data_IF_992414163452
#
_entry.id   IF_992414163452
#
_cell.length_a   1.000
_cell.length_b   1.000
_cell.length_c   1.000
_cell.angle_alpha   90.00
_cell.angle_beta   90.00
_cell.angle_gamma   90.00
#
_symmetry.space_group_name_H-M   'P 1'
#
loop_
_entity.id
_entity.type
_entity.pdbx_description
1 polymer ?
#
# COMPACT_ATOMS: atom_id res chain seq x y z
N UNK A 1 15.86 23.76 -89.61
CA UNK A 1 14.22 24.57 -88.16
C UNK A 1 13.49 23.36 -88.21
N UNK A 2 14.25 22.44 -86.98
CA UNK A 2 13.25 21.59 -86.69
C UNK A 2 11.97 22.37 -85.50
N UNK A 3 10.50 21.92 -85.59
CA UNK A 3 9.79 22.52 -85.00
C UNK A 3 9.40 21.78 -83.96
N UNK A 4 8.89 22.86 -82.63
CA UNK A 4 8.52 22.55 -81.83
C UNK A 4 7.46 21.32 -81.13
N UNK A 5 7.12 20.74 -82.27
CA UNK A 5 6.74 19.66 -82.00
C UNK A 5 6.78 18.37 -81.75
N UNK A 6 7.91 18.36 -82.20
CA UNK A 6 8.95 17.18 -82.09
C UNK A 6 9.77 17.15 -80.97
N UNK A 7 9.66 17.58 -80.12
CA UNK A 7 10.51 17.56 -79.09
C UNK A 7 9.56 17.08 -77.63
N UNK A 8 7.98 16.68 -78.25
CA UNK A 8 7.41 16.43 -76.82
C UNK A 8 6.30 15.05 -77.09
N UNK A 9 7.31 14.50 -77.91
CA UNK A 9 6.85 12.92 -78.41
C UNK A 9 8.21 11.73 -77.60
N UNK A 10 9.10 12.21 -76.84
CA UNK A 10 10.28 11.32 -76.66
C UNK A 10 10.24 11.46 -75.17
N UNK A 11 9.49 11.78 -74.50
CA UNK A 11 9.16 12.24 -72.93
C UNK A 11 8.03 11.71 -71.53
N UNK A 12 7.62 10.13 -73.29
CA UNK A 12 6.45 8.88 -72.53
C UNK A 12 6.73 7.85 -72.07
N UNK A 13 7.29 7.78 -71.25
CA UNK A 13 7.66 6.24 -70.51
C UNK A 13 8.13 5.92 -69.96
N UNK A 14 8.21 6.29 -68.56
CA UNK A 14 8.78 5.70 -67.19
C UNK A 14 7.94 5.76 -66.00
N UNK A 15 6.69 4.81 -66.47
CA UNK A 15 5.69 4.76 -65.39
C UNK A 15 6.40 3.98 -64.48
N UNK A 16 7.07 4.55 -63.66
CA UNK A 16 7.23 4.04 -62.21
C UNK A 16 5.75 3.66 -61.27
N UNK A 17 5.81 2.72 -61.10
CA UNK A 17 5.15 2.28 -59.95
C UNK A 17 5.45 1.91 -58.78
N UNK A 18 5.61 3.62 -58.13
CA UNK A 18 5.40 3.58 -56.50
C UNK A 18 4.57 2.76 -56.27
N UNK A 19 5.26 1.27 -55.62
CA UNK A 19 3.90 1.04 -54.48
C UNK A 19 4.01 1.48 -53.21
N UNK A 20 2.88 2.57 -53.75
CA UNK A 20 2.27 2.87 -52.29
C UNK A 20 2.38 2.04 -51.05
N UNK A 21 3.63 1.44 -49.88
CA UNK A 21 3.52 1.47 -48.93
C UNK A 21 2.86 2.11 -47.74
N UNK A 22 1.52 1.73 -48.40
CA UNK A 22 0.77 2.77 -47.28
C UNK A 22 0.97 2.62 -45.69
N UNK A 23 2.11 3.17 -45.05
CA UNK A 23 1.80 3.00 -43.72
C UNK A 23 0.26 3.42 -42.82
N UNK A 24 0.05 2.13 -42.47
CA UNK A 24 -0.94 1.91 -42.01
C UNK A 24 -0.67 3.09 -40.84
N UNK A 25 -1.49 3.80 -40.36
CA UNK A 25 -1.44 4.27 -38.87
C UNK A 25 -1.63 3.96 -37.64
N UNK A 26 -0.18 3.71 -37.48
CA UNK A 26 0.26 3.41 -36.09
C UNK A 26 -0.75 3.92 -35.09
N UNK A 27 -1.60 3.57 -34.74
CA UNK A 27 -2.58 3.60 -33.75
C UNK A 27 -1.21 3.11 -32.16
N UNK A 28 -1.07 4.33 -32.10
CA UNK A 28 -0.28 4.38 -30.43
C UNK A 28 -1.22 3.65 -29.72
N UNK A 29 -0.96 2.35 -29.40
CA UNK A 29 -1.60 1.72 -28.22
C UNK A 29 -2.14 2.44 -27.29
N UNK A 30 -3.39 3.33 -26.66
CA UNK A 30 -4.16 3.13 -25.44
C UNK A 30 -3.09 2.77 -24.13
N UNK A 31 -2.30 3.92 -23.76
CA UNK A 31 -2.05 3.15 -22.29
C UNK A 31 -2.67 2.60 -21.10
N UNK A 32 -2.28 1.64 -20.94
CA UNK A 32 -3.01 0.76 -19.52
C UNK A 32 -3.07 1.68 -18.65
N UNK A 33 -4.64 2.50 -18.23
CA UNK A 33 -4.55 3.34 -16.94
C UNK A 33 -5.03 2.66 -15.83
N UNK A 34 -3.86 2.68 -14.60
CA UNK A 34 -3.93 1.74 -13.53
C UNK A 34 -4.52 2.53 -12.54
N UNK A 35 -5.28 2.96 -11.76
CA UNK A 35 -5.55 3.89 -10.55
C UNK A 35 -5.14 2.93 -9.28
N UNK A 36 -4.03 3.61 -9.02
CA UNK A 36 -4.07 3.15 -7.11
C UNK A 36 -4.41 5.05 -6.40
N UNK A 37 -5.57 3.88 -5.52
CA UNK A 37 -6.30 4.03 -4.40
C UNK A 37 -6.20 4.33 -3.42
N UNK A 38 -5.55 4.98 -2.46
CA UNK A 38 -5.00 4.51 -1.66
C UNK A 38 -5.69 5.13 0.00
N UNK A 39 -5.51 4.96 1.01
CA UNK A 39 -6.48 5.20 1.87
C UNK A 39 -7.03 6.64 2.45
N UNK A 40 -5.98 7.65 2.23
CA UNK A 40 -5.79 9.00 2.03
C UNK A 40 -4.73 9.51 1.98
N UNK A 41 -5.38 10.60 0.75
CA UNK A 41 -3.41 11.30 0.44
C UNK A 41 -2.84 11.97 1.20
N UNK A 42 -1.18 11.82 1.43
CA UNK A 42 -0.30 12.68 2.50
C UNK A 42 -0.26 11.97 3.52
N UNK A 43 -0.44 10.22 3.24
CA UNK A 43 0.07 9.75 4.10
C UNK A 43 1.91 8.86 3.73
N UNK A 44 2.67 9.37 3.88
CA UNK A 44 3.97 8.90 3.78
C UNK A 44 4.19 7.56 3.23
N UNK A 45 3.88 6.45 4.45
CA UNK A 45 4.00 5.26 3.58
C UNK A 45 3.13 4.99 1.83
N UNK A 46 1.91 5.67 1.72
CA UNK A 46 0.96 5.47 0.46
C UNK A 46 2.07 6.39 -0.69
N UNK A 47 2.79 7.49 0.08
CA UNK A 47 3.81 8.25 -1.08
C UNK A 47 4.71 7.39 -1.58
N UNK A 48 5.60 6.51 -0.82
CA UNK A 48 6.60 5.32 -1.18
C UNK A 48 5.85 4.45 -2.07
N UNK A 49 4.41 4.00 -1.75
CA UNK A 49 3.67 3.30 -3.15
C UNK A 49 3.79 3.45 -3.96
N UNK A 50 3.19 4.44 -4.37
CA UNK A 50 3.23 5.74 -5.20
C UNK A 50 4.55 5.88 -6.23
N UNK A 51 5.34 5.87 -5.44
CA UNK A 51 7.00 5.70 -5.75
C UNK A 51 7.50 4.54 -6.71
N UNK A 52 6.76 3.44 -5.74
CA UNK A 52 7.06 2.14 -6.46
C UNK A 52 6.61 1.79 -7.85
N UNK A 53 4.94 2.22 -7.67
CA UNK A 53 4.43 2.18 -8.73
C UNK A 53 4.32 2.70 -9.96
N UNK A 54 5.16 3.86 -10.22
CA UNK A 54 5.69 4.78 -11.09
C UNK A 54 7.00 4.12 -11.93
N UNK A 55 7.68 3.38 -10.52
CA UNK A 55 8.67 2.46 -11.61
C UNK A 55 7.84 1.47 -12.02
N UNK A 56 7.10 0.56 -11.51
CA UNK A 56 6.60 -0.53 -12.42
C UNK A 56 6.10 -0.22 -14.14
N UNK A 57 5.03 1.38 -13.60
CA UNK A 57 4.29 1.67 -15.00
C UNK A 57 5.24 2.11 -15.75
N UNK A 58 6.56 2.68 -15.54
CA UNK A 58 7.98 2.90 -16.54
C UNK A 58 8.52 1.51 -16.85
N UNK A 59 8.90 0.69 -16.45
CA UNK A 59 8.96 -0.56 -16.35
C UNK A 59 8.46 -1.11 -17.76
N UNK A 60 7.08 -1.74 -17.27
CA UNK A 60 6.21 -1.83 -18.46
C UNK A 60 5.98 -1.64 -19.76
N UNK A 61 6.32 -0.31 -19.63
CA UNK A 61 5.96 0.71 -21.08
C UNK A 61 4.42 0.53 -21.45
N UNK A 62 4.05 1.57 -21.44
CA UNK A 62 2.72 2.01 -22.05
C UNK A 62 1.40 1.87 -20.94
N UNK A 63 2.20 1.94 -19.53
CA UNK A 63 1.05 2.14 -18.73
C UNK A 63 0.82 3.24 -18.26
N UNK A 64 -0.17 3.69 -17.78
CA UNK A 64 -0.20 5.40 -17.24
C UNK A 64 -0.78 5.21 -15.60
N UNK A 65 0.07 5.62 -14.19
CA UNK A 65 -0.27 5.19 -13.27
C UNK A 65 -0.84 6.92 -12.54
N UNK A 66 -2.44 6.39 -11.86
CA UNK A 66 -2.94 7.30 -12.05
C UNK A 66 -3.37 7.19 -10.33
N UNK A 67 -2.22 7.95 -9.38
CA UNK A 67 -2.15 7.90 -7.93
C UNK A 67 -3.69 8.82 -7.29
N UNK A 68 -4.31 8.64 -6.62
CA UNK A 68 -5.26 9.28 -6.12
C UNK A 68 -5.96 8.25 -4.63
N UNK A 69 -6.54 9.34 -4.00
CA UNK A 69 -7.18 8.90 -2.81
C UNK A 69 -8.01 9.73 -2.49
N UNK A 70 -8.92 9.84 -1.43
CA UNK A 70 -9.74 10.59 -0.46
C UNK A 70 -8.68 11.56 0.15
N UNK A 71 -9.27 12.49 0.85
CA UNK A 71 -8.55 13.73 1.70
C UNK A 71 -8.58 13.06 3.59
N UNK A 72 -9.63 12.06 3.55
CA UNK A 72 -10.18 11.23 4.99
C UNK A 72 -10.18 9.86 4.73
N UNK A 73 -9.72 9.30 5.59
CA UNK A 73 -9.60 7.52 5.96
C UNK A 73 -11.51 7.58 6.37
N UNK A 74 -12.28 7.45 4.98
CA UNK A 74 -13.30 7.17 4.95
C UNK A 74 -13.73 6.16 3.98
N UNK A 75 -15.10 5.46 3.91
CA UNK A 75 -15.46 4.71 3.26
C UNK A 75 -15.85 5.58 1.83
N UNK A 76 -17.23 5.80 2.62
CA UNK A 76 -17.73 7.23 1.44
C UNK A 76 -16.73 8.40 0.65
N UNK A 77 -15.63 8.53 1.29
CA UNK A 77 -15.01 9.51 0.22
C UNK A 77 -13.96 8.78 -0.51
N UNK A 78 -13.89 7.51 0.02
CA UNK A 78 -13.34 6.23 -1.07
C UNK A 78 -14.06 5.71 -2.10
N UNK A 79 -15.30 5.84 -1.81
CA UNK A 79 -16.31 5.23 -3.00
C UNK A 79 -16.65 6.27 -3.86
N UNK A 80 -16.45 7.87 -3.69
CA UNK A 80 -16.58 8.55 -4.88
C UNK A 80 -15.30 9.32 -5.74
N UNK A 81 -14.05 8.83 -4.91
CA UNK A 81 -12.83 8.72 -6.05
C UNK A 81 -12.82 7.37 -6.84
N UNK A 82 -13.62 6.12 -6.38
CA UNK A 82 -13.82 4.96 -7.60
C UNK A 82 -14.95 4.90 -8.58
N UNK A 83 -15.90 5.85 -8.15
CA UNK A 83 -17.42 5.95 -9.12
C UNK A 83 -16.37 7.41 -9.96
N UNK A 84 -15.55 8.19 -9.56
CA UNK A 84 -14.87 8.95 -10.64
C UNK A 84 -14.17 8.38 -11.75
N UNK A 85 -13.29 7.36 -11.32
CA UNK A 85 -12.52 6.60 -11.75
C UNK A 85 -13.32 5.77 -13.17
N UNK A 86 -14.45 4.82 -12.38
CA UNK A 86 -15.30 4.60 -13.18
C UNK A 86 -15.63 5.43 -14.32
N UNK A 87 -16.34 6.45 -13.78
CA UNK A 87 -16.45 7.30 -15.58
C UNK A 87 -15.68 7.80 -16.03
N UNK A 88 -14.08 7.99 -15.95
CA UNK A 88 -13.05 7.99 -16.27
C UNK A 88 -12.47 6.86 -17.66
N UNK A 89 -13.02 5.74 -16.89
CA UNK A 89 -12.88 4.18 -18.04
C UNK A 89 -10.73 3.81 -17.52
N UNK A 90 -10.88 3.78 -16.09
CA UNK A 90 -9.85 3.71 -15.89
C UNK A 90 -9.72 2.09 -16.66
N UNK A 91 -8.42 1.50 -16.84
CA UNK A 91 -8.47 -0.34 -16.80
C UNK A 91 -8.28 -1.11 -15.92
N UNK A 92 -7.43 -0.32 -14.68
CA UNK A 92 -7.33 -1.18 -13.54
C UNK A 92 -7.52 -0.49 -12.50
N UNK A 93 -7.88 -0.49 -11.26
CA UNK A 93 -7.80 -0.50 -9.78
C UNK A 93 -6.87 -1.23 -8.69
N UNK A 94 -6.04 -0.97 -8.30
CA UNK A 94 -5.05 -1.01 -7.21
C UNK A 94 -6.17 -0.49 -5.79
N UNK A 95 -6.69 -0.80 -4.92
CA UNK A 95 -7.04 -0.29 -3.95
C UNK A 95 -6.60 -0.55 -2.49
N UNK A 96 -6.21 0.29 -1.61
CA UNK A 96 -6.23 -0.31 -0.33
C UNK A 96 -7.46 0.82 0.32
N UNK A 97 -8.22 -0.38 0.44
CA UNK A 97 -9.71 -0.11 1.70
C UNK A 97 -9.71 0.52 2.85
N UNK A 98 -10.83 1.77 3.23
CA UNK A 98 -10.88 2.03 4.14
C UNK A 98 -11.75 0.84 4.71
N UNK A 99 -12.52 0.66 4.35
CA UNK A 99 -13.62 -0.50 4.70
C UNK A 99 -14.36 -1.70 4.28
N UNK A 100 -13.51 -2.87 4.66
CA UNK A 100 -13.66 -4.25 3.73
C UNK A 100 -14.84 -4.44 2.86
N UNK A 101 -16.07 -4.09 3.69
CA UNK A 101 -17.40 -4.17 2.97
C UNK A 101 -18.34 -2.95 2.01
N UNK A 102 -17.74 -2.17 2.41
CA UNK A 102 -18.48 -0.51 2.03
C UNK A 102 -18.00 -0.56 0.81
N UNK A 103 -17.12 -0.89 0.23
CA UNK A 103 -16.34 -0.67 -0.93
C UNK A 103 -16.85 -1.62 -1.63
N UNK A 104 -17.41 -2.94 -1.25
CA UNK A 104 -17.92 -4.00 -2.33
C UNK A 104 -18.80 -3.41 -3.22
N UNK A 105 -19.96 -2.55 -2.90
CA UNK A 105 -20.83 -2.57 -4.24
C UNK A 105 -20.44 -1.41 -5.12
N UNK A 106 -19.21 -0.64 -5.28
CA UNK A 106 -18.80 0.33 -5.97
C UNK A 106 -17.45 -0.70 -6.39
N UNK A 107 -17.04 -1.46 -6.08
CA UNK A 107 -15.59 -2.36 -6.68
C UNK A 107 -16.57 -3.24 -7.73
N UNK A 108 -17.88 -3.78 -7.28
CA UNK A 108 -18.45 -4.79 -8.41
C UNK A 108 -18.88 -3.68 -9.33
N UNK A 109 -19.68 -2.85 -8.93
CA UNK A 109 -19.90 -1.58 -10.20
C UNK A 109 -18.58 -1.17 -11.26
N UNK A 110 -17.53 -1.01 -10.56
CA UNK A 110 -16.01 -1.31 -11.44
C UNK A 110 -15.98 -2.37 -12.26
N UNK A 111 -15.96 -3.26 -11.91
CA UNK A 111 -15.77 -4.83 -12.33
C UNK A 111 -16.79 -5.27 -13.43
N UNK A 112 -18.13 -4.69 -13.37
CA UNK A 112 -19.04 -4.93 -14.34
C UNK A 112 -19.15 -3.98 -15.78
N UNK A 113 -18.25 -2.91 -15.27
CA UNK A 113 -17.85 -2.30 -16.74
C UNK A 113 -16.51 -2.56 -17.15
N UNK A 114 -15.85 -4.02 -16.56
CA UNK A 114 -14.93 -4.19 -17.67
C UNK A 114 -13.64 -4.04 -16.60
N UNK A 115 -13.28 -3.00 -15.43
CA UNK A 115 -12.55 -2.59 -14.97
C UNK A 115 -11.90 -3.54 -14.29
N UNK A 116 -11.08 -4.16 -14.08
CA UNK A 116 -9.64 -4.61 -13.64
C UNK A 116 -9.62 -4.20 -11.66
N UNK A 117 -10.27 -5.21 -10.93
CA UNK A 117 -10.19 -4.72 -9.33
C UNK A 117 -9.19 -5.71 -8.60
N UNK A 118 -8.05 -5.05 -7.93
CA UNK A 118 -7.25 -5.91 -6.93
C UNK A 118 -7.40 -4.53 -5.82
N UNK A 119 -7.18 -5.13 -4.70
CA UNK A 119 -6.89 -4.78 -3.56
C UNK A 119 -5.46 -4.93 -3.11
N UNK A 120 -4.73 -4.24 -2.13
CA UNK A 120 -3.63 -3.92 -1.85
C UNK A 120 -3.24 -3.78 -0.67
N UNK A 121 -2.61 -3.65 0.61
CA UNK A 121 -2.45 -3.53 2.03
C UNK A 121 -3.63 -3.59 3.07
N UNK A 122 -4.67 -3.07 1.90
CA UNK A 122 -5.58 -3.18 3.21
C UNK A 122 -7.42 -3.88 1.96
N UNK A 123 -7.67 -5.15 2.66
CA UNK A 123 -8.31 -5.73 1.62
C UNK A 123 -9.68 -5.11 1.71
N UNK A 124 -10.44 -5.56 0.10
CA UNK A 124 -11.81 -4.99 0.51
C UNK A 124 -12.45 -6.84 0.11
N UNK A 125 -13.46 -7.29 0.29
CA UNK A 125 -13.80 -8.20 0.59
C UNK A 125 -13.69 -8.85 -0.63
N UNK A 126 -13.81 -10.18 -0.63
CA UNK A 126 -13.62 -11.42 -1.84
C UNK A 126 -14.51 -10.83 -2.77
N UNK A 127 -15.47 -10.41 -2.79
CA UNK A 127 -16.59 -10.20 -4.02
C UNK A 127 -16.23 -9.21 -4.78
N UNK A 128 -15.83 -8.13 -3.60
CA UNK A 128 -15.31 -6.89 -4.64
C UNK A 128 -13.74 -6.51 -4.96
N UNK A 129 -13.62 -8.18 -4.92
CA UNK A 129 -12.02 -7.28 -6.11
C UNK A 129 -11.47 -9.00 -6.81
N UNK A 130 -10.05 -9.16 -7.75
CA UNK A 130 -10.03 -10.50 -8.12
C UNK A 130 -8.81 -10.70 -7.44
N UNK A 131 -8.06 -10.10 -7.06
CA UNK A 131 -7.13 -10.44 -5.59
C UNK A 131 -6.40 -9.86 -4.60
N UNK A 132 -6.28 -9.96 -3.43
CA UNK A 132 -5.44 -9.35 -2.21
C UNK A 132 -3.91 -9.34 -2.56
N UNK A 133 -3.37 -8.40 -2.72
CA UNK A 133 -1.75 -8.46 -2.44
C UNK A 133 -1.65 -7.76 -1.06
N UNK A 134 -1.45 -9.06 -0.11
CA UNK A 134 -0.80 -8.32 1.77
C UNK A 134 0.60 -8.62 1.38
N UNK A 135 0.15 -6.88 2.39
CA UNK A 135 2.31 -6.49 2.38
C UNK A 135 3.43 -7.58 2.85
N UNK A 136 2.45 -8.45 3.95
CA UNK A 136 3.22 -9.95 4.48
C UNK A 136 2.30 -10.45 4.80
N UNK A 137 2.48 -12.30 5.39
CA UNK A 137 1.47 -12.47 6.10
C UNK A 137 1.07 -11.44 7.80
N UNK A 138 -0.33 -12.42 7.83
CA UNK A 138 -1.19 -11.00 8.91
C UNK A 138 -0.56 -11.78 10.00
N UNK A 139 -0.46 -13.44 10.14
CA UNK A 139 -0.15 -13.46 11.40
C UNK A 139 1.07 -13.02 12.10
N UNK A 140 2.26 -13.30 10.99
CA UNK A 140 3.58 -12.91 11.13
C UNK A 140 3.02 -11.21 11.74
N UNK A 141 2.83 -10.54 10.98
CA UNK A 141 2.86 -8.98 11.20
C UNK A 141 1.87 -8.76 12.70
N UNK A 142 1.11 -9.49 13.23
CA UNK A 142 0.51 -9.65 14.69
C UNK A 142 1.52 -9.79 15.35
N UNK A 143 1.76 -10.77 15.48
CA UNK A 143 3.01 -11.77 16.67
C UNK A 143 4.11 -10.57 16.66
N UNK A 144 4.41 -10.32 15.49
CA UNK A 144 5.94 -9.38 15.41
C UNK A 144 5.91 -7.65 16.43
N UNK A 145 4.34 -7.25 16.18
CA UNK A 145 4.01 -6.38 16.52
C UNK A 145 4.06 -6.46 18.06
N UNK A 146 3.57 -8.10 18.68
CA UNK A 146 3.57 -8.17 20.16
C UNK A 146 5.03 -8.17 20.56
N UNK A 147 5.87 -9.29 20.07
CA UNK A 147 7.55 -9.40 20.25
C UNK A 147 7.91 -8.66 20.36
N UNK A 148 8.12 -7.55 19.73
CA UNK A 148 8.95 -6.19 19.84
C UNK A 148 8.36 -5.44 20.94
N UNK A 149 7.21 -5.04 21.54
CA UNK A 149 6.93 -4.26 22.62
C UNK A 149 6.99 -5.56 24.04
N UNK A 150 7.07 -6.42 24.12
CA UNK A 150 7.56 -7.81 24.56
C UNK A 150 8.22 -7.30 25.17
N UNK A 151 9.78 -7.53 24.45
CA UNK A 151 11.36 -8.04 24.54
C UNK A 151 11.95 -6.51 25.32
N UNK A 152 10.63 -5.00 24.87
CA UNK A 152 11.81 -4.26 25.59
C UNK A 152 11.04 -3.71 26.71
N UNK A 153 9.76 -4.56 27.29
CA UNK A 153 9.29 -4.10 28.46
C UNK A 153 9.28 -5.27 29.52
N UNK A 154 9.80 -6.33 29.10
CA UNK A 154 10.43 -7.35 29.90
C UNK A 154 9.61 -8.65 30.08
N UNK A 155 8.37 -8.72 28.85
CA UNK A 155 7.00 -8.92 29.01
C UNK A 155 6.09 -9.01 30.35
N UNK A 156 5.88 -7.62 30.61
CA UNK A 156 5.46 -7.34 32.29
C UNK A 156 4.85 -5.93 31.71
N UNK A 157 3.95 -5.66 32.15
CA UNK A 157 3.18 -4.38 32.33
C UNK A 157 1.74 -4.05 31.36
N UNK A 158 1.39 -2.95 31.31
CA UNK A 158 -0.10 -2.49 30.74
C UNK A 158 0.75 -1.74 29.67
N UNK A 159 -0.19 -2.33 28.68
CA UNK A 159 0.38 -2.04 27.15
C UNK A 159 -1.18 -1.62 26.23
N UNK A 160 -0.99 -0.62 25.70
CA UNK A 160 -2.47 -0.24 24.71
C UNK A 160 -1.98 -0.17 23.37
N UNK A 161 -3.19 -0.64 22.22
CA UNK A 161 -3.26 -0.26 20.87
C UNK A 161 -3.40 0.66 20.45
N UNK A 162 -2.68 1.85 19.54
CA UNK A 162 -3.27 2.56 19.19
C UNK A 162 -3.47 2.47 17.17
N UNK A 163 -4.46 2.18 16.84
CA UNK A 163 -4.78 1.51 15.58
C UNK A 163 -5.31 3.09 14.44
N UNK A 164 -5.43 2.57 13.22
CA UNK A 164 -6.04 4.41 12.41
C UNK A 164 -7.64 3.79 12.71
N UNK A 165 -8.12 3.48 11.82
CA UNK A 165 -9.83 3.57 11.97
C UNK A 165 -10.41 2.25 12.43
N UNK A 166 -11.28 2.09 13.27
CA UNK A 166 -12.10 1.19 13.85
C UNK A 166 -12.75 0.53 12.75
N UNK A 167 -12.59 0.71 11.52
CA UNK A 167 -13.36 -0.22 10.40
C UNK A 167 -11.59 -0.80 9.16
N UNK A 168 -10.34 0.16 9.78
CA UNK A 168 -9.23 -0.20 9.04
C UNK A 168 -8.89 -2.27 9.07
N UNK A 169 -8.99 -2.84 7.94
CA UNK A 169 -9.26 -3.81 7.41
C UNK A 169 -8.22 -4.79 7.74
N UNK A 170 -6.88 -4.19 7.50
CA UNK A 170 -5.96 -4.72 7.67
C UNK A 170 -5.38 -4.96 9.13
N UNK A 171 -5.40 -3.67 9.89
CA UNK A 171 -5.15 -3.43 11.57
C UNK A 171 -6.13 -3.99 11.87
N UNK A 172 -7.40 -4.31 11.87
CA UNK A 172 -8.26 -5.48 12.45
C UNK A 172 -8.07 -6.31 12.31
N UNK A 173 -7.05 -7.13 11.19
CA UNK A 173 -7.01 -8.24 11.01
C UNK A 173 -5.20 -8.61 12.00
N UNK A 174 -4.84 -7.85 11.76
CA UNK A 174 -3.69 -7.83 12.54
C UNK A 174 -3.54 -7.68 14.03
N UNK A 175 -4.50 -7.01 14.10
CA UNK A 175 -4.94 -6.95 16.16
C UNK A 175 -5.49 -8.07 16.70
N UNK A 176 -5.98 -8.89 15.44
CA UNK A 176 -6.81 -10.63 16.20
C UNK A 176 -5.61 -11.40 16.47
N UNK A 177 -4.49 -11.07 15.09
CA UNK A 177 -3.30 -11.81 15.29
C UNK A 177 -2.93 -12.11 16.34
N UNK A 178 -2.57 -10.53 17.08
CA UNK A 178 -1.78 -9.54 18.09
C UNK A 178 -2.26 -10.70 19.52
N UNK A 179 -3.57 -10.32 19.32
CA UNK A 179 -4.23 -11.10 20.11
C UNK A 179 -4.11 -12.86 20.56
N UNK A 180 -3.70 -13.25 19.91
CA UNK A 180 -3.22 -15.27 19.68
C UNK A 180 -2.02 -15.09 19.94
N UNK A 181 -1.29 -14.05 19.54
CA UNK A 181 0.10 -14.30 19.64
C UNK A 181 0.67 -13.67 21.62
N UNK A 182 -0.77 -12.73 21.95
CA UNK A 182 -0.79 -12.76 23.27
C UNK A 182 -0.84 -13.38 24.82
N UNK A 183 -1.58 -14.23 23.91
CA UNK A 183 -2.64 -15.47 24.83
C UNK A 183 -1.40 -16.46 24.96
N UNK A 184 -0.17 -16.70 24.54
CA UNK A 184 0.56 -17.04 24.88
C UNK A 184 0.96 -17.14 26.94
N UNK A 185 1.65 -18.63 27.09
CA UNK A 185 2.01 -18.14 28.44
C UNK A 185 2.95 -16.70 28.99
N UNK A 186 4.13 -16.46 28.25
CA UNK A 186 5.20 -16.17 28.13
C UNK A 186 4.57 -14.40 28.24
N UNK A 187 3.65 -14.02 28.05
CA UNK A 187 2.64 -12.47 27.89
C UNK A 187 1.84 -12.60 29.51
N UNK A 188 1.91 -13.34 30.24
CA UNK A 188 0.69 -13.81 31.20
C UNK A 188 0.96 -12.30 32.49
N UNK A 189 2.00 -11.80 32.01
CA UNK A 189 2.21 -10.48 32.51
C UNK A 189 1.44 -8.97 32.18
N UNK A 190 1.46 -9.67 30.82
CA UNK A 190 1.18 -8.51 29.82
C UNK A 190 0.03 -8.43 30.04
N UNK A 191 -0.64 -6.92 30.59
CA UNK A 191 -1.74 -6.72 29.65
C UNK A 191 -2.44 -6.05 29.24
N UNK A 192 -3.66 -6.28 27.88
CA UNK A 192 -3.89 -5.21 27.34
C UNK A 192 -4.96 -3.90 27.99
N UNK A 193 -4.92 -2.88 28.05
CA UNK A 193 -5.47 -1.73 29.03
C UNK A 193 -6.58 -1.75 28.26
N UNK A 194 -6.45 -1.21 26.47
CA UNK A 194 -6.92 -0.52 26.07
C UNK A 194 -6.44 -0.67 24.31
N UNK A 195 -7.90 -0.18 23.47
CA UNK A 195 -7.41 -0.20 22.38
C UNK A 195 -7.85 1.08 21.37
N UNK A 196 -7.48 2.39 21.11
CA UNK A 196 -7.76 3.40 20.83
C UNK A 196 -7.55 3.78 18.93
N UNK A 197 -8.12 4.87 18.71
CA UNK A 197 -8.28 5.12 17.25
C UNK A 197 -7.99 6.40 16.56
N UNK A 198 -6.53 6.70 16.12
CA UNK A 198 -6.53 7.76 15.57
C UNK A 198 -6.24 8.25 14.45
N UNK A 199 -7.38 7.70 13.56
CA UNK A 199 -7.55 7.73 11.92
C UNK A 199 -7.07 8.00 11.31
N UNK A 200 -5.38 7.50 11.54
CA UNK A 200 -4.16 8.00 10.63
C UNK A 200 -4.38 9.40 10.61
N UNK A 201 -4.38 9.90 11.68
CA UNK A 201 -4.71 11.91 11.44
C UNK A 201 -3.63 11.77 12.52
N UNK A 202 -2.84 12.86 12.59
CA UNK A 202 -1.68 12.69 13.18
C UNK A 202 -1.63 13.44 15.03
N UNK A 203 -2.96 14.86 14.49
CA UNK A 203 -3.71 15.42 15.88
C UNK A 203 -4.30 14.47 16.77
N UNK A 204 -4.94 13.79 15.93
CA UNK A 204 -5.98 12.73 17.00
C UNK A 204 -5.26 11.23 17.55
N UNK A 205 -4.17 10.79 17.06
CA UNK A 205 -3.28 10.28 17.25
C UNK A 205 -2.54 10.44 18.43
N UNK A 206 -2.07 11.72 18.70
CA UNK A 206 -1.39 11.88 19.75
C UNK A 206 -2.19 12.41 20.28
N UNK A 207 -3.39 13.20 20.62
CA UNK A 207 -4.35 13.00 21.93
C UNK A 207 -4.85 11.95 22.29
N UNK A 208 -5.33 10.64 20.87
CA UNK A 208 -5.23 9.60 22.13
C UNK A 208 -4.10 8.75 22.68
N UNK A 209 -3.22 9.30 22.65
CA UNK A 209 -1.77 8.54 22.87
C UNK A 209 -1.43 9.89 24.77
N UNK A 210 -2.11 10.86 24.27
CA UNK A 210 -1.85 11.29 26.17
C UNK A 210 -3.20 11.28 26.83
N UNK A 211 -4.37 10.96 25.97
CA UNK A 211 -5.49 10.15 26.50
C UNK A 211 -5.12 8.87 27.50
N UNK A 212 -3.86 8.45 26.96
CA UNK A 212 -3.69 6.92 27.37
C UNK A 212 -2.73 7.14 28.39
N UNK A 213 -1.98 7.98 28.88
CA UNK A 213 -1.40 8.39 29.71
C UNK A 213 -2.06 8.65 30.88
N UNK A 214 -2.89 9.35 30.76
CA UNK A 214 -3.83 9.92 31.99
C UNK A 214 -4.52 8.92 32.15
N UNK A 215 -5.22 8.25 31.77
CA UNK A 215 -6.17 6.73 31.95
C UNK A 215 -5.66 5.61 32.65
N UNK A 216 -4.28 5.24 32.39
CA UNK A 216 -3.42 4.23 32.60
C UNK A 216 -1.87 4.76 33.05
N UNK A 217 -1.64 5.30 34.53
CA UNK A 217 -0.55 5.62 34.76
C UNK A 217 0.65 5.06 34.73
N UNK A 218 0.96 3.42 34.84
CA UNK A 218 0.97 2.18 34.45
C UNK A 218 1.75 2.15 33.06
N UNK A 219 1.20 2.59 32.08
CA UNK A 219 0.90 2.23 30.91
C UNK A 219 2.87 1.74 30.68
N UNK A 220 2.86 1.26 30.02
CA UNK A 220 4.27 1.01 29.80
C UNK A 220 5.13 0.61 28.07
N UNK A 221 3.95 0.63 27.35
CA UNK A 221 3.74 0.10 25.91
C UNK A 221 3.16 0.55 25.16
N UNK A 222 2.66 1.13 24.26
CA UNK A 222 1.81 1.63 23.26
C UNK A 222 2.80 0.64 21.55
N UNK A 223 1.43 -0.31 20.94
CA UNK A 223 1.84 -0.58 20.11
C UNK A 223 0.64 0.08 19.05
N UNK A 224 1.27 0.23 17.71
CA UNK A 224 1.06 1.41 16.59
C UNK A 224 1.11 0.63 15.42
N UNK A 225 0.31 -0.40 14.98
CA UNK A 225 -0.14 -0.76 13.67
C UNK A 225 0.16 0.29 12.59
N UNK A 226 0.09 1.37 12.53
CA UNK A 226 0.01 2.67 11.32
C UNK A 226 1.04 3.37 12.07
N UNK A 227 1.68 4.05 10.56
CA UNK A 227 2.56 4.83 10.46
C UNK A 227 3.03 6.18 10.97
N UNK A 228 1.04 6.78 10.81
CA UNK A 228 0.91 8.02 11.40
C UNK A 228 0.68 7.52 12.90
N UNK A 229 0.33 6.83 13.24
CA UNK A 229 0.16 6.44 15.27
C UNK A 229 1.27 6.32 15.72
N UNK A 230 2.21 5.41 15.17
CA UNK A 230 3.59 5.15 15.50
C UNK A 230 4.11 6.77 15.98
N UNK A 231 4.53 7.16 14.96
CA UNK A 231 5.16 8.48 14.78
C UNK A 231 4.33 9.15 15.91
N UNK A 232 3.03 9.98 15.49
CA UNK A 232 2.26 10.64 16.74
C UNK A 232 2.61 9.80 18.34
N UNK A 233 2.60 8.79 18.43
CA UNK A 233 2.35 8.29 20.10
C UNK A 233 4.19 8.30 20.36
N UNK A 234 5.05 8.61 19.53
CA UNK A 234 6.55 8.51 20.31
C UNK A 234 6.86 9.66 20.34
N UNK A 235 6.05 10.99 19.74
CA UNK A 235 6.06 12.28 19.59
C UNK A 235 5.65 12.68 21.34
N UNK A 236 4.56 11.76 21.28
CA UNK A 236 3.82 12.52 22.59
C UNK A 236 4.60 11.54 24.04
N UNK A 237 5.12 10.64 23.63
CA UNK A 237 6.05 10.29 24.46
C UNK A 237 7.15 11.07 25.17
N UNK A 238 7.97 11.56 24.41
CA UNK A 238 9.07 12.43 24.02
C UNK A 238 8.54 14.09 24.79
N UNK A 239 7.26 14.35 24.41
CA UNK A 239 6.75 15.79 25.21
C UNK A 239 6.04 15.33 26.23
N UNK A 240 5.85 14.56 27.03
CA UNK A 240 5.49 14.37 28.10
C UNK A 240 6.46 13.54 29.21
N UNK A 241 7.47 13.59 28.71
CA UNK A 241 8.86 13.41 29.44
C UNK A 241 8.70 11.96 30.16
N UNK A 242 8.06 10.87 28.95
CA UNK A 242 7.65 9.30 29.42
C UNK A 242 9.01 8.45 28.83
N UNK A 243 9.81 8.66 28.18
CA UNK A 243 10.78 8.18 27.47
C UNK A 243 11.75 7.45 28.80
N UNK A 244 11.94 6.31 28.73
CA UNK A 244 12.39 4.95 29.76
C UNK A 244 11.14 4.77 29.97
N UNK A 245 10.07 5.00 30.07
CA UNK A 245 8.94 4.65 30.93
C UNK A 245 7.63 4.26 30.20
N UNK A 246 7.72 4.82 29.38
CA UNK A 246 6.74 4.29 28.16
C UNK A 246 7.30 4.20 26.45
N UNK A 247 6.74 3.28 25.98
CA UNK A 247 8.09 2.99 25.04
C UNK A 247 6.83 2.79 23.71
N UNK A 248 7.18 2.93 22.48
CA UNK A 248 6.35 3.09 21.76
C UNK A 248 6.59 1.85 20.41
N UNK A 249 5.59 0.84 19.75
CA UNK A 249 6.11 0.00 19.08
C UNK A 249 5.27 -0.43 17.81
N UNK A 250 5.61 -1.01 17.14
CA UNK A 250 4.42 -0.85 15.76
C UNK A 250 5.02 -0.93 14.38
N UNK A 251 4.41 -0.56 13.33
CA UNK A 251 4.35 -0.29 11.97
C UNK A 251 4.55 1.08 11.50
N UNK A 252 5.71 1.14 11.31
CA UNK A 252 6.28 2.67 10.52
C UNK A 252 7.37 2.85 9.77
N UNK A 253 7.88 4.03 8.93
CA UNK A 253 8.51 4.36 7.78
C UNK A 253 9.59 4.85 8.96
N UNK A 254 11.04 4.31 8.44
CA UNK A 254 12.20 4.58 9.28
C UNK A 254 12.51 5.95 8.90
N UNK A 255 12.30 6.95 7.73
CA UNK A 255 12.97 7.78 7.73
C UNK A 255 11.88 9.08 8.88
N UNK A 256 10.52 8.51 9.04
CA UNK A 256 9.58 9.40 9.62
C UNK A 256 10.02 8.86 11.57
N UNK A 257 10.57 7.39 11.79
CA UNK A 257 10.62 7.24 13.24
C UNK A 257 12.41 7.59 13.36
N UNK A 258 13.20 7.19 12.96
CA UNK A 258 14.41 8.06 13.16
C UNK A 258 14.55 8.62 14.24
N UNK A 259 13.99 10.09 14.47
CA UNK A 259 13.75 10.61 15.59
C UNK A 259 13.58 10.35 17.04
N UNK A 260 12.52 9.52 16.87
CA UNK A 260 11.71 8.40 18.35
C UNK A 260 12.77 7.65 18.34
N UNK A 261 13.48 6.91 17.77
CA UNK A 261 14.76 5.59 18.02
C UNK A 261 15.95 6.30 18.31
N UNK A 262 16.56 7.73 18.08
CA UNK A 262 17.35 8.19 18.67
C UNK A 262 17.07 9.02 19.95
N UNK A 263 15.91 9.20 20.18
CA UNK A 263 15.32 10.00 21.29
C UNK A 263 15.27 8.83 22.20
N UNK A 264 14.73 7.35 22.20
CA UNK A 264 14.43 6.34 22.98
C UNK A 264 13.31 6.28 23.34
N UNK A 265 12.51 6.81 22.55
CA UNK A 265 11.00 6.68 22.77
C UNK A 265 10.79 5.35 21.79
N UNK A 266 11.42 4.56 21.47
CA UNK A 266 11.11 3.61 20.68
C UNK A 266 12.44 3.05 20.27
N UNK A 267 12.48 1.66 20.95
CA UNK A 267 13.66 0.14 20.91
C UNK A 267 14.16 -0.32 19.28
N UNK A 268 12.40 -0.31 19.10
CA UNK A 268 12.28 -1.63 17.75
C UNK A 268 11.03 -1.01 17.21
N UNK A 269 11.01 -1.21 15.82
CA UNK A 269 9.85 -1.32 15.31
C UNK A 269 9.84 -2.04 13.66
N UNK A 270 9.20 -2.29 12.56
CA UNK A 270 8.83 -3.05 11.81
C UNK A 270 8.05 -2.57 10.72
N UNK A 271 8.80 -2.63 9.48
CA UNK A 271 7.62 -2.49 8.29
C UNK A 271 8.19 -3.08 7.21
N UNK A 272 7.71 -3.51 6.42
CA UNK A 272 7.84 -4.58 4.65
C UNK A 272 8.17 -2.78 4.07
N UNK A 273 8.91 -3.35 2.76
CA UNK A 273 9.31 -2.31 1.75
C UNK A 273 7.70 -1.65 1.28
N UNK A 274 7.38 -0.08 1.41
CA UNK A 274 6.45 0.49 0.39
C UNK A 274 6.39 0.79 -1.01
N UNK A 275 8.18 1.07 -1.03
CA UNK A 275 8.14 0.93 -2.88
C UNK A 275 8.01 -0.53 -3.48
N UNK A 276 7.92 -1.10 -2.71
CA UNK A 276 8.15 -2.83 -3.69
C UNK A 276 6.80 -3.17 -3.41
N UNK A 277 5.96 -3.12 -2.13
CA UNK A 277 4.01 -3.02 -2.38
C UNK A 277 3.74 -2.35 -3.51
N UNK A 278 4.15 -0.91 -3.51
CA UNK A 278 3.38 -0.75 -4.90
C UNK A 278 3.86 -0.93 -6.03
N UNK A 279 4.65 -1.15 -6.14
CA UNK A 279 5.15 -1.65 -7.48
C UNK A 279 4.90 -2.85 -8.32
N UNK A 280 4.29 -3.75 -7.07
CA UNK A 280 4.06 -4.85 -7.30
C UNK A 280 2.59 -4.98 -7.68
N UNK A 281 1.81 -4.06 -6.56
CA UNK A 281 0.41 -3.63 -7.08
C UNK A 281 0.28 -3.35 -8.39
N UNK A 282 1.00 -2.81 -8.75
CA UNK A 282 0.80 -1.99 -10.21
C UNK A 282 0.91 -2.52 -11.01
N UNK A 283 2.56 -3.52 -10.60
CA UNK A 283 2.26 -4.48 -11.95
C UNK A 283 1.51 -5.78 -12.29
N UNK A 284 1.24 -6.00 -10.79
CA UNK A 284 -0.17 -7.23 -11.42
C UNK A 284 -1.34 -6.13 -11.93
N UNK A 285 -1.85 -5.05 -11.12
CA UNK A 285 -2.87 -4.65 -11.81
C UNK A 285 -2.63 -4.47 -13.56
N UNK A 286 -2.17 -3.79 -13.59
CA UNK A 286 -1.70 -3.75 -15.14
C UNK A 286 -1.23 -5.00 -16.09
N UNK A 287 -0.79 -6.05 -15.77
CA UNK A 287 -1.08 -7.21 -16.09
C UNK A 287 -2.02 -8.19 -16.31
N UNK A 288 -3.07 -8.08 -15.25
CA UNK A 288 -4.09 -8.54 -15.52
C UNK A 288 -5.24 -7.31 -16.31
N UNK A 289 -5.10 -6.40 -16.53
CA UNK A 289 -5.66 -5.44 -17.66
C UNK A 289 -5.45 -6.22 -18.49
N UNK A 290 -4.16 -6.32 -18.66
CA UNK A 290 -3.58 -6.39 -20.42
C UNK A 290 -3.98 -8.27 -20.86
N UNK A 291 -4.78 -8.45 -19.92
CA UNK A 291 -5.05 -10.04 -20.25
C UNK A 291 -3.65 -11.18 -20.14
N UNK A 292 -2.75 -10.72 -19.51
CA UNK A 292 -1.10 -11.21 -19.38
C UNK A 292 -1.13 -12.14 -18.09
N UNK A 293 -2.44 -12.01 -17.26
CA UNK A 293 -2.29 -12.72 -15.59
C UNK A 293 -3.81 -12.67 -15.64
N UNK A 294 -4.18 -13.23 -14.54
CA UNK A 294 -5.95 -13.73 -14.24
C UNK A 294 -6.00 -13.08 -12.65
N UNK A 295 -5.03 -13.55 -11.82
CA UNK A 295 -5.11 -13.42 -10.22
C UNK A 295 -5.83 -14.25 -9.72
N UNK A 296 -5.92 -15.18 -10.46
CA UNK A 296 -7.02 -16.87 -9.80
C UNK A 296 -6.54 -17.50 -8.79
N UNK A 297 -6.64 -17.95 -8.09
CA UNK A 297 -6.37 -18.49 -6.61
C UNK A 297 -5.60 -20.10 -7.74
N UNK A 298 -4.74 -20.55 -7.19
CA UNK A 298 -3.22 -21.61 -7.40
C UNK A 298 -2.46 -20.92 -8.65
N UNK A 299 -2.65 -19.55 -9.35
CA UNK A 299 -1.89 -19.34 -10.63
C UNK A 299 -0.25 -18.73 -9.75
N UNK A 300 -0.07 -18.40 -10.70
CA UNK A 300 1.51 -17.60 -10.35
C UNK A 300 1.74 -15.90 -11.12
N UNK A 301 2.07 -14.70 -10.76
CA UNK A 301 1.90 -13.85 -11.67
C UNK A 301 3.65 -12.92 -11.15
N UNK A 302 4.27 -13.41 -12.55
CA UNK A 302 5.62 -12.83 -12.57
C UNK A 302 5.53 -11.32 -12.26
N UNK A 303 6.03 -10.51 -10.97
CA UNK A 303 5.78 -8.93 -11.13
C UNK A 303 7.36 -8.25 -11.21
N UNK A 304 8.01 -8.69 -12.41
CA UNK A 304 9.43 -8.03 -12.87
C UNK A 304 10.06 -8.36 -11.66
N UNK A 305 10.71 -7.29 -11.27
CA UNK A 305 12.20 -7.25 -9.87
C UNK A 305 11.01 -7.85 -8.74
N UNK A 306 10.14 -8.23 -8.12
CA UNK A 306 9.48 -8.76 -7.06
C UNK A 306 9.75 -10.49 -7.88
N UNK A 307 9.88 -10.92 -8.79
CA UNK A 307 9.72 -12.26 -9.23
C UNK A 307 8.59 -13.03 -9.08
N UNK A 308 8.38 -14.25 -8.62
CA UNK A 308 7.18 -14.93 -9.21
C UNK A 308 5.97 -14.53 -7.52
N UNK A 309 4.95 -14.34 -7.73
CA UNK A 309 4.23 -13.69 -6.69
C UNK A 309 3.17 -14.78 -6.64
N UNK A 310 3.09 -16.07 -5.98
CA UNK A 310 1.80 -17.82 -6.20
C UNK A 310 0.75 -16.42 -4.94
N UNK A 311 0.14 -17.05 -6.36
CA UNK A 311 -2.12 -16.45 -5.42
C UNK A 311 -2.45 -17.81 -4.99
N UNK A 312 -2.54 -17.58 -3.36
CA UNK A 312 -2.85 -18.94 -2.25
C UNK A 312 -5.00 -18.97 -2.80
N UNK A 313 -4.93 -20.35 -2.23
CA UNK A 313 -6.68 -20.80 -2.22
C UNK A 313 -7.82 -19.77 -2.41
N UNK A 314 -7.48 -18.27 -1.13
CA UNK A 314 -8.35 -17.44 -0.90
C UNK A 314 -8.52 -16.20 -2.08
N UNK A 315 -7.03 -16.02 -3.01
CA UNK A 315 -6.90 -15.56 -4.15
C UNK A 315 -5.89 -14.16 -3.03
N UNK A 316 -5.73 -14.32 -2.61
CA UNK A 316 -4.55 -13.61 -1.88
C UNK A 316 -3.53 -14.05 -2.04
N UNK A 317 -2.15 -12.92 -1.77
CA UNK A 317 -0.56 -13.18 -2.16
C UNK A 317 0.44 -12.27 -0.94
N UNK A 318 0.69 -13.01 0.12
CA UNK A 318 1.98 -12.31 0.67
C UNK A 318 3.19 -11.80 -0.05
N UNK A 319 3.81 -10.32 -0.08
CA UNK A 319 5.08 -10.42 -0.44
C UNK A 319 6.26 -10.64 0.36
N UNK A 320 6.59 -10.06 1.44
CA UNK A 320 7.69 -9.88 2.14
C UNK A 320 7.38 -10.15 3.63
N UNK A 321 8.17 -10.98 4.76
CA UNK A 321 8.61 -10.21 5.95
C UNK A 321 9.02 -9.38 6.58
N UNK A 322 8.34 -8.38 7.64
CA UNK A 322 8.52 -7.38 8.11
C UNK A 322 10.18 -7.00 8.66
N UNK A 323 10.71 -6.11 7.94
CA UNK A 323 11.97 -5.95 8.45
C UNK A 323 12.11 -5.31 9.86
N UNK A 324 12.66 -5.49 10.47
CA UNK A 324 12.65 -5.12 12.37
C UNK A 324 13.98 -3.51 12.21
N UNK A 325 13.55 -2.33 12.33
CA UNK A 325 14.55 -1.20 12.57
C UNK A 325 14.54 -1.02 13.85
N UNK A 326 15.76 -0.58 14.42
CA UNK A 326 16.56 -0.40 15.94
C UNK A 326 17.66 0.78 15.89
N UNK A 327 18.08 1.41 16.73
CA UNK A 327 19.16 1.98 16.67
C UNK A 327 20.25 1.91 15.81
N UNK A 328 20.92 0.72 16.01
CA UNK A 328 21.86 -0.22 14.82
C UNK A 328 22.18 0.13 13.17
N UNK A 329 20.63 0.22 12.85
CA UNK A 329 20.61 0.08 11.46
C UNK A 329 19.24 1.37 10.78
N UNK A 330 18.71 2.29 11.54
CA UNK A 330 18.11 3.10 11.44
C UNK A 330 18.77 4.14 10.72
N UNK A 331 19.85 4.68 10.66
CA UNK A 331 20.83 5.82 10.01
C UNK A 331 20.82 5.07 8.73
N UNK A 332 20.61 3.71 8.77
CA UNK A 332 21.30 3.68 6.92
C UNK A 332 19.37 3.50 6.18
N UNK A 333 18.72 3.37 6.57
CA UNK A 333 17.38 2.73 6.27
C UNK A 333 16.25 4.34 6.14
N UNK A 334 16.48 5.22 7.09
CA UNK A 334 15.87 6.46 6.94
C UNK A 334 16.10 7.24 5.94
N UNK A 335 17.09 6.64 4.95
CA UNK A 335 17.56 7.27 3.82
C UNK A 335 16.46 7.04 2.34
N UNK A 336 16.14 5.85 2.80
CA UNK A 336 15.09 5.04 1.87
C UNK A 336 13.93 5.23 1.37
N UNK A 337 13.41 5.00 2.40
CA UNK A 337 12.33 5.51 2.74
C UNK A 337 11.71 5.91 4.20
#
# INVERSE_FOLDING_TARGET
MLSRRTLLQLMGGVSALAAGAGAAPVFAADNIRVAMVVKALGIGFFDACRDGGLEAAKELGGVELIYTGPTKTTAEEQIAVVDSLIAQKVDAIAISANDTNALVPVCKKAMSRGIKVISFDSGVAPEGRIMQLDPSNTALIGAKCVQMIAKTIHNEGDVAILSATAQATNQNAWIAEMKKEWAKPEYAKMKLVATVYGDDVADKSYREAQGLFKSYPDLKGIIAPTSVGIVAAAKAVVDAGLVGKVYVSGLGLPSEMKGAVLAGATDTFAIWNPIDLGYTATMIAALIAMGKATGAPGTTIHAGRMGDIKIGPDASAAMADPFTFDKSNIEKFSKIF
#
